data_IF_484341375127
#
_entry.id   IF_484341375127
#
_cell.length_a   1.000
_cell.length_b   1.000
_cell.length_c   1.000
_cell.angle_alpha   90.00
_cell.angle_beta   90.00
_cell.angle_gamma   90.00
#
_symmetry.space_group_name_H-M   'P 1'
#
loop_
_entity.id
_entity.type
_entity.pdbx_description
1 polymer ?
#
# COMPACT_ATOMS: atom_id res chain seq x y z
N UNK A 1 -78.59 53.88 -3.09
CA UNK A 1 -76.98 54.52 -3.64
C UNK A 1 -75.99 53.33 -3.92
N UNK A 2 -76.49 52.50 -4.47
CA UNK A 2 -75.56 50.81 -5.29
C UNK A 2 -74.77 51.01 -6.06
N UNK A 3 -73.48 50.61 -6.17
CA UNK A 3 -72.75 50.94 -7.33
C UNK A 3 -72.74 49.91 -8.04
N UNK A 4 -72.27 49.15 -9.63
CA UNK A 4 -72.40 47.96 -9.71
C UNK A 4 -70.96 47.00 -9.99
N UNK A 5 -70.91 46.46 -9.32
CA UNK A 5 -69.41 46.00 -9.15
C UNK A 5 -69.48 44.56 -10.51
N UNK A 6 -68.84 44.99 -11.60
CA UNK A 6 -68.86 44.75 -12.95
C UNK A 6 -66.80 44.20 -13.02
N UNK A 7 -66.23 44.51 -12.46
CA UNK A 7 -64.55 44.89 -12.41
C UNK A 7 -63.81 43.27 -12.32
N UNK A 8 -64.62 42.12 -11.96
CA UNK A 8 -64.15 41.40 -10.80
C UNK A 8 -63.55 40.22 -11.78
N UNK A 9 -64.68 40.02 -13.16
CA UNK A 9 -64.62 38.68 -13.97
C UNK A 9 -63.27 38.71 -14.41
N UNK A 10 -62.34 40.29 -14.79
CA UNK A 10 -61.47 40.26 -16.04
C UNK A 10 -59.91 39.60 -15.07
N UNK A 11 -60.25 40.03 -13.85
CA UNK A 11 -58.68 39.58 -13.66
C UNK A 11 -58.91 37.90 -12.80
N UNK A 12 -59.64 37.46 -13.04
CA UNK A 12 -59.56 35.87 -12.62
C UNK A 12 -58.69 34.82 -13.93
N UNK A 13 -59.37 35.67 -15.19
CA UNK A 13 -59.05 34.94 -16.12
C UNK A 13 -57.34 35.05 -16.14
N UNK A 14 -56.65 36.32 -15.87
CA UNK A 14 -55.14 36.54 -16.01
C UNK A 14 -54.71 35.47 -14.81
N UNK A 15 -55.49 35.71 -13.54
CA UNK A 15 -54.61 34.57 -12.34
C UNK A 15 -54.77 33.49 -12.88
N UNK A 16 -55.48 32.70 -13.47
CA UNK A 16 -55.67 31.40 -14.13
C UNK A 16 -54.17 31.07 -14.50
N UNK A 17 -54.29 32.20 -15.91
CA UNK A 17 -53.33 32.02 -16.65
C UNK A 17 -51.64 32.17 -16.32
N UNK A 18 -51.63 32.90 -15.12
CA UNK A 18 -50.59 33.35 -14.61
C UNK A 18 -49.68 31.54 -13.58
N UNK A 19 -50.90 31.61 -13.11
CA UNK A 19 -51.14 30.40 -12.10
C UNK A 19 -50.41 29.10 -12.90
N UNK A 20 -50.75 28.95 -14.49
CA UNK A 20 -50.69 27.96 -15.02
C UNK A 20 -49.27 28.02 -15.96
N UNK A 21 -49.18 29.26 -15.87
CA UNK A 21 -47.49 29.58 -16.38
C UNK A 21 -46.47 29.29 -15.27
N UNK A 22 -46.79 29.64 -13.98
CA UNK A 22 -46.00 29.18 -12.70
C UNK A 22 -45.20 28.05 -12.57
N UNK A 23 -47.04 27.07 -12.74
CA UNK A 23 -46.88 25.63 -12.29
C UNK A 23 -45.92 24.63 -13.53
N UNK A 24 -46.44 25.53 -14.52
CA UNK A 24 -45.36 24.69 -15.72
C UNK A 24 -44.32 24.57 -15.86
N UNK A 25 -43.75 26.12 -15.56
CA UNK A 25 -42.44 26.57 -15.95
C UNK A 25 -41.79 25.68 -14.46
N UNK A 26 -42.18 25.86 -13.10
CA UNK A 26 -41.82 24.70 -12.20
C UNK A 26 -41.32 23.59 -12.66
N UNK A 27 -42.68 22.77 -13.01
CA UNK A 27 -42.32 21.31 -12.95
C UNK A 27 -41.69 20.91 -14.04
N UNK A 28 -41.33 21.75 -15.15
CA UNK A 28 -40.39 21.93 -15.85
C UNK A 28 -38.96 21.73 -15.31
N UNK A 29 -38.84 23.09 -14.63
CA UNK A 29 -37.44 23.07 -14.02
C UNK A 29 -37.14 21.54 -12.99
N UNK A 30 -38.09 21.08 -12.22
CA UNK A 30 -37.90 20.48 -11.42
C UNK A 30 -37.80 18.72 -12.15
N UNK A 31 -38.59 18.51 -13.52
CA UNK A 31 -38.22 17.86 -14.30
C UNK A 31 -37.11 17.50 -14.89
N UNK A 32 -36.52 18.39 -15.16
CA UNK A 32 -35.42 18.48 -16.18
C UNK A 32 -33.85 18.69 -14.87
N UNK A 33 -34.20 18.82 -13.44
CA UNK A 33 -32.92 19.14 -12.46
C UNK A 33 -33.15 17.35 -12.16
N UNK A 34 -34.12 16.69 -12.03
CA UNK A 34 -34.41 15.51 -11.86
C UNK A 34 -33.76 14.78 -12.26
N UNK A 35 -33.83 14.52 -13.41
CA UNK A 35 -33.22 13.80 -14.57
C UNK A 35 -31.26 14.05 -14.56
N UNK A 36 -31.33 15.35 -14.72
CA UNK A 36 -29.52 15.42 -14.65
C UNK A 36 -29.12 14.56 -13.24
N UNK A 37 -29.46 14.85 -12.10
CA UNK A 37 -29.07 14.26 -10.84
C UNK A 37 -28.67 12.85 -10.95
N UNK A 38 -29.84 11.84 -11.42
CA UNK A 38 -29.88 10.20 -11.64
C UNK A 38 -28.43 10.29 -12.65
N UNK A 39 -28.10 10.90 -13.45
CA UNK A 39 -26.96 10.30 -14.62
C UNK A 39 -25.57 11.01 -13.72
N UNK A 40 -25.49 11.92 -13.12
CA UNK A 40 -24.66 12.13 -12.17
C UNK A 40 -24.45 11.84 -11.04
N UNK A 41 -25.26 11.07 -10.63
CA UNK A 41 -24.92 10.39 -9.45
C UNK A 41 -24.86 8.73 -9.91
N UNK A 42 -25.26 7.91 -11.05
CA UNK A 42 -24.41 6.99 -11.59
C UNK A 42 -23.05 6.82 -11.89
N UNK A 43 -23.15 8.00 -12.75
CA UNK A 43 -21.63 8.41 -12.62
C UNK A 43 -20.32 8.29 -12.15
N UNK A 44 -21.19 8.66 -10.56
CA UNK A 44 -20.00 8.68 -9.54
C UNK A 44 -20.39 7.43 -8.62
N UNK A 45 -21.21 6.75 -8.77
CA UNK A 45 -21.44 5.52 -8.44
C UNK A 45 -19.74 4.32 -9.66
N UNK A 46 -20.12 4.78 -10.45
CA UNK A 46 -19.71 3.93 -11.79
C UNK A 46 -17.73 3.99 -11.27
N UNK A 47 -17.48 5.60 -10.88
CA UNK A 47 -16.07 5.91 -10.72
C UNK A 47 -15.69 5.31 -9.37
N UNK A 48 -16.71 5.12 -8.19
CA UNK A 48 -16.46 4.72 -6.95
C UNK A 48 -16.50 2.88 -7.11
N UNK A 49 -16.86 2.57 -8.00
CA UNK A 49 -16.61 1.01 -8.32
C UNK A 49 -15.58 0.85 -9.32
N UNK A 50 -14.80 1.91 -10.41
CA UNK A 50 -13.82 1.59 -10.75
C UNK A 50 -12.60 1.86 -9.97
N UNK A 51 -12.68 2.54 -8.67
CA UNK A 51 -11.43 2.97 -7.94
C UNK A 51 -11.50 1.57 -7.18
N UNK A 52 -12.50 1.24 -6.58
CA UNK A 52 -12.33 -0.52 -5.41
C UNK A 52 -12.38 -1.86 -6.50
N UNK A 53 -12.89 -1.80 -7.72
CA UNK A 53 -11.43 -2.40 -8.74
C UNK A 53 -10.45 -2.45 -9.06
N UNK A 54 -9.70 -1.37 -9.36
CA UNK A 54 -8.64 -0.87 -9.51
C UNK A 54 -7.89 -1.35 -8.33
N UNK A 55 -8.04 -0.54 -6.79
CA UNK A 55 -7.33 -1.23 -5.44
C UNK A 55 -7.32 -2.58 -5.43
N UNK A 56 -8.57 -3.46 -5.59
CA UNK A 56 -8.15 -4.88 -5.71
C UNK A 56 -7.14 -5.43 -6.67
N UNK A 57 -7.51 -5.02 -8.12
CA UNK A 57 -6.27 -5.56 -8.69
C UNK A 57 -4.99 -5.14 -8.18
N UNK A 58 -4.63 -3.77 -7.68
CA UNK A 58 -3.25 -3.68 -6.75
C UNK A 58 -2.85 -4.67 -5.34
N UNK A 59 -3.94 -5.07 -4.26
CA UNK A 59 -4.00 -6.15 -3.92
C UNK A 59 -3.95 -7.09 -3.98
N UNK A 60 -4.28 -8.41 -4.96
CA UNK A 60 -4.31 -9.14 -5.86
C UNK A 60 -2.79 -9.47 -6.02
N UNK A 61 -1.79 -8.22 -6.82
CA UNK A 61 -0.95 -8.25 -7.42
C UNK A 61 0.42 -8.36 -6.05
N UNK A 62 0.09 -7.95 -4.83
CA UNK A 62 0.87 -8.14 -3.22
C UNK A 62 0.46 -9.53 -3.18
N UNK A 63 -0.89 -9.81 -3.22
CA UNK A 63 -1.02 -10.95 -2.84
C UNK A 63 -0.12 -12.20 -3.90
N UNK A 64 0.04 -11.72 -5.13
CA UNK A 64 0.47 -12.49 -6.06
C UNK A 64 1.81 -12.76 -5.99
N UNK A 65 2.70 -11.33 -5.50
CA UNK A 65 4.19 -11.42 -5.06
C UNK A 65 4.37 -12.10 -3.82
N UNK A 66 3.35 -12.18 -3.21
CA UNK A 66 3.48 -12.33 -1.50
C UNK A 66 3.73 -14.03 -1.64
N UNK A 67 2.97 -14.70 -2.77
CA UNK A 67 3.25 -16.17 -3.29
C UNK A 67 4.83 -16.67 -4.00
N UNK A 68 4.66 -16.10 -4.86
CA UNK A 68 5.84 -15.90 -5.27
C UNK A 68 5.58 -14.82 -6.66
N UNK A 69 7.02 -13.87 -6.40
CA UNK A 69 7.48 -12.79 -7.12
C UNK A 69 7.66 -13.24 -8.99
N UNK A 70 8.15 -14.37 -9.11
CA UNK A 70 8.39 -14.82 -10.19
C UNK A 70 7.45 -15.12 -11.12
N UNK A 71 5.88 -15.01 -10.71
CA UNK A 71 4.72 -14.59 -11.40
C UNK A 71 4.39 -13.28 -11.87
N UNK A 72 5.37 -12.16 -11.25
CA UNK A 72 4.64 -10.96 -11.73
C UNK A 72 5.84 -10.95 -13.08
N UNK A 73 5.50 -11.06 -14.35
CA UNK A 73 5.74 -11.04 -15.82
C UNK A 73 5.96 -10.01 -16.39
N UNK A 74 6.57 -9.17 -16.49
CA UNK A 74 6.73 -7.64 -17.41
C UNK A 74 5.59 -8.12 -18.65
N UNK A 75 4.52 -7.20 -18.72
CA UNK A 75 3.38 -7.24 -19.85
C UNK A 75 2.19 -6.35 -19.42
N UNK A 76 1.31 -6.52 -20.01
CA UNK A 76 0.04 -6.30 -20.07
C UNK A 76 -1.35 -7.67 -20.00
N UNK A 77 -2.17 -7.42 -18.43
CA UNK A 77 -2.35 -9.08 -18.37
C UNK A 77 -3.98 -8.23 -18.09
N UNK A 78 -5.04 -9.52 -17.61
CA UNK A 78 -5.82 -9.36 -17.02
C UNK A 78 -5.59 -10.34 -15.67
N UNK A 79 -6.85 -10.26 -15.02
CA UNK A 79 -6.39 -11.05 -13.44
C UNK A 79 -7.74 -11.85 -13.13
N UNK A 80 -7.39 -13.18 -13.26
CA UNK A 80 -8.60 -14.04 -12.64
C UNK A 80 -8.62 -14.68 -11.25
N UNK A 81 -9.59 -15.19 -10.69
CA UNK A 81 -9.50 -16.33 -9.52
C UNK A 81 -9.18 -17.57 -9.86
N UNK A 82 -8.34 -18.24 -10.23
CA UNK A 82 -8.73 -19.62 -10.13
C UNK A 82 -8.23 -20.60 -8.88
N UNK A 83 -9.11 -21.52 -8.64
CA UNK A 83 -8.57 -21.90 -7.20
C UNK A 83 -8.13 -21.54 -5.99
N UNK A 84 -9.17 -20.37 -6.21
CA UNK A 84 -9.04 -19.86 -5.09
C UNK A 84 -8.05 -18.81 -4.86
N UNK A 85 -6.86 -18.44 -5.65
CA UNK A 85 -5.94 -17.96 -6.20
C UNK A 85 -6.31 -17.06 -7.10
N UNK A 86 -5.49 -15.23 -6.82
CA UNK A 86 -5.54 -14.17 -8.09
C UNK A 86 -4.08 -14.89 -9.31
N UNK A 87 -4.25 -14.72 -10.05
CA UNK A 87 -3.61 -15.24 -11.35
C UNK A 87 -3.60 -14.46 -12.86
N UNK A 88 -2.92 -13.98 -12.99
CA UNK A 88 -2.25 -12.71 -14.47
C UNK A 88 -3.06 -13.48 -15.83
N UNK A 89 -3.52 -13.22 -16.36
CA UNK A 89 -4.29 -13.92 -17.99
C UNK A 89 -3.97 -12.79 -18.98
N UNK A 90 -3.84 -13.19 -19.84
CA UNK A 90 -3.43 -12.77 -21.65
C UNK A 90 -4.37 -11.59 -22.01
N UNK A 91 -5.78 -11.53 -21.32
CA UNK A 91 -6.79 -10.61 -21.95
C UNK A 91 -7.32 -10.01 -20.57
N UNK A 92 -7.50 -8.68 -20.84
CA UNK A 92 -8.72 -7.83 -19.35
C UNK A 92 -9.08 -8.81 -19.08
N UNK A 93 -9.75 -8.33 -17.77
CA UNK A 93 -10.55 -8.88 -17.01
C UNK A 93 -12.14 -7.74 -17.46
N UNK A 94 -13.08 -8.01 -17.63
CA UNK A 94 -14.40 -7.55 -17.76
C UNK A 94 -15.39 -7.83 -16.83
N UNK A 95 -15.85 -6.87 -15.90
CA UNK A 95 -16.51 -7.18 -15.04
C UNK A 95 -17.84 -5.83 -15.14
N UNK A 96 -18.91 -6.96 -16.05
CA UNK A 96 -20.13 -5.82 -16.10
C UNK A 96 -19.44 -4.70 -17.44
N UNK A 97 -20.09 -3.46 -17.03
CA UNK A 97 -19.71 -2.50 -17.69
C UNK A 97 -17.63 -2.10 -17.78
N UNK A 98 -16.81 -2.93 -16.66
CA UNK A 98 -15.57 -2.39 -16.25
C UNK A 98 -14.54 -3.63 -16.87
N UNK A 99 -13.95 -3.02 -17.79
CA UNK A 99 -12.55 -3.41 -18.57
C UNK A 99 -11.66 -3.14 -17.50
N UNK A 100 -10.76 -4.17 -16.69
CA UNK A 100 -9.84 -4.42 -16.00
C UNK A 100 -8.14 -5.05 -16.51
N UNK A 101 -7.28 -3.83 -16.75
CA UNK A 101 -5.95 -4.08 -16.79
C UNK A 101 -4.97 -4.02 -16.29
N UNK A 102 -3.71 -5.03 -15.87
CA UNK A 102 -2.54 -4.94 -15.35
C UNK A 102 -1.98 -5.10 -16.50
N UNK A 103 -0.86 -3.34 -15.80
CA UNK A 103 0.41 -3.40 -16.77
C UNK A 103 1.54 -3.97 -15.49
N UNK A 104 2.64 -4.26 -15.67
CA UNK A 104 3.71 -4.34 -15.02
C UNK A 104 4.89 -4.40 -15.35
N UNK A 105 5.69 -3.18 -15.36
CA UNK A 105 6.95 -3.01 -15.90
C UNK A 105 7.69 -3.62 -14.54
N UNK A 106 9.40 -4.58 -15.07
CA UNK A 106 10.44 -4.93 -14.57
C UNK A 106 11.44 -3.89 -14.30
N UNK A 107 11.86 -3.14 -13.64
CA UNK A 107 12.63 -2.15 -12.79
C UNK A 107 14.53 -3.27 -12.50
N UNK A 108 15.15 -2.38 -11.96
CA UNK A 108 16.58 -2.88 -11.50
C UNK A 108 15.77 -3.34 -10.25
N UNK A 109 16.92 -4.46 -9.47
CA UNK A 109 16.84 -4.84 -8.21
C UNK A 109 15.48 -5.58 -7.63
N UNK A 110 14.88 -6.01 -8.78
CA UNK A 110 13.93 -7.06 -8.59
C UNK A 110 12.32 -6.38 -8.17
N UNK A 111 12.44 -4.96 -8.73
CA UNK A 111 11.79 -3.74 -8.51
C UNK A 111 10.87 -4.15 -9.31
N UNK A 112 9.52 -3.58 -9.32
CA UNK A 112 8.14 -4.15 -9.91
C UNK A 112 7.21 -2.85 -9.95
N UNK A 113 6.93 -2.22 -11.29
CA UNK A 113 6.20 -1.27 -11.04
C UNK A 113 4.88 -1.55 -11.59
N UNK A 114 3.70 -1.88 -11.20
CA UNK A 114 2.44 -2.28 -11.53
C UNK A 114 1.35 -1.35 -11.29
N UNK A 115 0.87 -1.18 -12.73
CA UNK A 115 -0.47 -0.51 -12.92
C UNK A 115 -1.83 -1.07 -12.61
N UNK A 116 -2.37 -0.37 -12.36
CA UNK A 116 -3.89 -1.42 -12.39
C UNK A 116 -5.08 -0.14 -12.83
N UNK A 117 -5.08 -0.67 -14.79
CA UNK A 117 -6.22 0.00 -15.00
C UNK A 117 -7.72 -0.18 -15.14
N UNK A 118 -9.01 0.50 -14.57
CA UNK A 118 -10.06 0.15 -14.95
C UNK A 118 -10.99 0.84 -15.88
N UNK A 119 -11.30 0.72 -16.98
CA UNK A 119 -12.10 1.55 -18.01
C UNK A 119 -13.45 1.22 -17.80
N UNK A 120 -14.16 1.86 -17.93
CA UNK A 120 -15.68 2.05 -18.21
C UNK A 120 -16.15 2.45 -19.42
N UNK A 121 -17.23 2.26 -20.34
CA UNK A 121 -17.77 3.04 -21.21
C UNK A 121 -18.90 4.11 -19.91
N UNK A 122 -18.47 4.98 -20.10
CA UNK A 122 -19.06 6.01 -19.33
C UNK A 122 -19.71 7.05 -20.48
N UNK A 123 -20.22 8.31 -20.36
CA UNK A 123 -20.54 9.29 -21.30
C UNK A 123 -19.19 9.89 -22.13
N UNK A 124 -18.36 9.62 -21.20
CA UNK A 124 -16.91 10.05 -22.10
C UNK A 124 -16.03 9.24 -22.39
N UNK A 125 -16.64 7.84 -21.89
CA UNK A 125 -15.22 6.94 -21.73
C UNK A 125 -14.00 7.33 -20.79
N UNK A 126 -14.39 6.72 -19.00
CA UNK A 126 -14.00 7.00 -18.08
C UNK A 126 -12.83 5.52 -17.67
N UNK A 127 -11.48 6.37 -16.99
CA UNK A 127 -11.22 5.48 -16.82
C UNK A 127 -10.16 6.25 -15.54
N UNK A 128 -9.84 4.80 -14.39
CA UNK A 128 -8.81 4.91 -13.46
C UNK A 128 -7.73 4.34 -13.69
N UNK A 129 -6.41 4.56 -13.03
CA UNK A 129 -5.25 4.10 -13.01
C UNK A 129 -4.71 4.27 -11.57
N UNK A 130 -4.20 3.37 -10.79
CA UNK A 130 -3.43 3.53 -10.09
C UNK A 130 -2.23 2.46 -10.12
N UNK A 131 -1.10 3.24 -9.47
CA UNK A 131 0.35 2.68 -9.97
C UNK A 131 0.71 2.46 -8.54
N UNK A 132 1.30 1.07 -8.36
CA UNK A 132 2.21 0.64 -7.25
C UNK A 132 3.57 0.56 -7.38
N UNK A 133 4.53 0.39 -6.32
CA UNK A 133 5.70 -0.16 -6.52
C UNK A 133 6.10 -1.41 -5.66
N UNK A 134 6.17 -2.86 -6.22
CA UNK A 134 6.67 -3.88 -5.73
C UNK A 134 7.95 -4.53 -5.13
N UNK A 135 8.69 -5.09 -4.43
CA UNK A 135 9.90 -5.37 -4.68
C UNK A 135 9.70 -6.80 -4.51
N UNK A 136 10.49 -7.72 -4.94
CA UNK A 136 10.43 -9.10 -4.31
C UNK A 136 11.39 -8.95 -2.88
N UNK A 137 10.59 -9.35 -2.06
CA UNK A 137 11.05 -9.80 -0.50
C UNK A 137 11.31 -10.90 -0.52
N UNK A 138 11.28 -11.79 -1.23
CA UNK A 138 11.62 -13.29 -1.02
C UNK A 138 12.89 -13.54 -2.16
N UNK A 139 13.77 -12.42 -2.58
CA UNK A 139 15.56 -12.82 -3.20
C UNK A 139 15.98 -13.74 -1.86
N UNK A 140 15.86 -15.18 -2.03
CA UNK A 140 16.40 -16.07 -0.96
C UNK A 140 17.58 -16.20 -2.21
N UNK A 141 18.24 -15.14 -1.38
CA UNK A 141 19.89 -15.00 -1.27
C UNK A 141 20.16 -16.28 0.21
N UNK A 142 19.66 -17.76 0.42
CA UNK A 142 19.99 -18.48 1.14
C UNK A 142 19.47 -17.80 3.04
N UNK A 143 18.54 -17.20 3.24
CA UNK A 143 18.12 -16.51 4.38
C UNK A 143 16.95 -16.60 4.09
N UNK A 144 16.16 -17.62 5.51
CA UNK A 144 14.98 -17.40 5.83
C UNK A 144 13.90 -16.59 5.84
N UNK A 145 12.77 -16.50 5.40
CA UNK A 145 11.71 -16.22 5.41
C UNK A 145 10.98 -15.34 6.74
N UNK A 146 10.13 -14.48 6.12
CA UNK A 146 10.16 -13.55 7.92
C UNK A 146 8.93 -12.65 7.54
N UNK A 147 7.88 -13.30 8.35
CA UNK A 147 6.79 -12.73 8.36
C UNK A 147 6.46 -11.68 9.52
N UNK A 148 5.99 -10.52 9.68
CA UNK A 148 5.89 -9.78 11.28
C UNK A 148 4.47 -9.44 10.98
N UNK A 149 3.70 -9.25 12.10
CA UNK A 149 2.60 -8.94 12.69
C UNK A 149 3.36 -7.47 12.97
N UNK A 150 2.57 -6.43 12.88
CA UNK A 150 2.44 -4.80 13.08
C UNK A 150 2.68 -4.74 14.86
N UNK A 151 4.03 -4.67 15.04
CA UNK A 151 4.09 -4.09 16.79
C UNK A 151 4.90 -2.74 16.84
N UNK A 152 4.45 -1.76 17.90
CA UNK A 152 5.14 -0.53 18.46
C UNK A 152 6.63 -0.28 18.72
N UNK A 153 7.68 -1.64 18.89
CA UNK A 153 8.89 -1.80 18.77
C UNK A 153 9.38 -2.92 18.06
N UNK A 154 9.94 -2.93 17.15
CA UNK A 154 11.08 -3.80 16.38
C UNK A 154 12.00 -4.99 17.40
N UNK A 155 11.44 -5.84 17.94
CA UNK A 155 11.86 -6.45 19.19
C UNK A 155 12.61 -7.76 19.05
N UNK A 156 12.51 -8.50 17.57
CA UNK A 156 13.17 -9.50 17.22
C UNK A 156 13.58 -9.93 15.96
N UNK A 157 14.26 -9.82 15.49
CA UNK A 157 14.83 -10.28 14.39
C UNK A 157 15.90 -11.42 13.83
N UNK A 158 15.57 -12.46 13.42
CA UNK A 158 15.88 -14.03 13.69
C UNK A 158 17.14 -13.87 12.58
N UNK A 159 18.47 -14.34 12.58
CA UNK A 159 19.48 -14.66 12.09
C UNK A 159 19.68 -16.19 12.18
N UNK A 160 19.80 -16.12 11.23
CA UNK A 160 20.13 -18.09 11.11
C UNK A 160 21.34 -17.99 9.99
N UNK A 161 22.72 -18.76 10.65
CA UNK A 161 23.75 -19.12 9.81
C UNK A 161 23.30 -20.22 8.61
N UNK A 162 23.51 -20.07 8.03
CA UNK A 162 23.03 -21.67 6.83
C UNK A 162 24.97 -22.52 6.69
N UNK A 163 25.82 -21.55 6.69
CA UNK A 163 26.99 -22.14 6.31
C UNK A 163 27.49 -23.38 7.71
N UNK A 164 28.28 -24.44 7.48
CA UNK A 164 28.99 -25.35 8.27
C UNK A 164 29.52 -25.13 9.30
N UNK A 165 30.02 -23.68 9.42
CA UNK A 165 30.80 -23.13 10.03
C UNK A 165 30.47 -21.72 10.71
N UNK A 166 30.92 -22.20 12.11
CA UNK A 166 30.19 -20.31 12.72
C UNK A 166 30.83 -19.31 12.13
N UNK A 167 30.26 -18.17 11.93
CA UNK A 167 30.89 -17.00 12.04
C UNK A 167 30.78 -15.75 13.11
N UNK A 168 31.54 -15.28 13.64
CA UNK A 168 31.95 -13.84 14.31
C UNK A 168 31.63 -12.87 13.60
N UNK A 169 30.46 -11.92 14.40
CA UNK A 169 29.96 -10.45 13.93
C UNK A 169 30.78 -9.55 14.74
N UNK A 170 31.58 -8.89 14.06
CA UNK A 170 32.37 -7.96 13.91
C UNK A 170 31.81 -6.38 14.38
N UNK A 171 31.22 -5.66 13.47
CA UNK A 171 30.42 -4.51 14.09
C UNK A 171 28.78 -4.78 13.05
N UNK A 172 28.03 -4.19 13.85
CA UNK A 172 26.21 -3.99 13.52
C UNK A 172 26.15 -2.59 13.30
N UNK A 173 25.94 -1.99 11.98
CA UNK A 173 25.25 -0.59 11.61
C UNK A 173 23.54 -0.74 11.46
N UNK A 174 22.99 0.28 12.28
CA UNK A 174 21.69 0.04 12.10
C UNK A 174 21.21 1.28 11.80
N UNK A 175 20.38 1.57 10.81
CA UNK A 175 19.85 2.81 10.42
C UNK A 175 18.50 3.23 10.86
N UNK A 176 17.79 3.90 11.69
CA UNK A 176 16.94 4.10 12.18
C UNK A 176 15.96 5.80 12.31
N UNK A 177 14.93 6.19 11.80
CA UNK A 177 15.03 7.29 12.14
C UNK A 177 14.16 8.56 13.48
N UNK A 178 14.68 9.21 13.69
CA UNK A 178 14.05 10.18 14.62
C UNK A 178 15.56 10.48 16.05
N UNK A 179 15.61 10.59 16.75
CA UNK A 179 16.78 11.38 17.69
C UNK A 179 17.02 10.23 18.79
N UNK A 180 16.69 8.97 18.52
CA UNK A 180 16.62 8.08 20.06
C UNK A 180 18.16 7.41 19.94
N UNK A 181 18.91 7.25 20.69
CA UNK A 181 20.37 6.32 20.52
C UNK A 181 20.34 5.07 21.02
N UNK A 182 21.16 4.09 19.90
CA UNK A 182 21.36 2.90 20.52
C UNK A 182 21.73 2.75 21.81
N UNK A 183 21.33 2.16 22.68
CA UNK A 183 21.49 1.59 23.57
C UNK A 183 22.01 0.08 24.12
N UNK A 184 21.34 -0.86 23.45
CA UNK A 184 22.09 -2.31 23.76
C UNK A 184 21.63 -3.14 22.62
N UNK A 185 22.84 -3.66 22.37
CA UNK A 185 22.22 -5.24 21.24
C UNK A 185 22.61 -6.42 21.68
N UNK A 186 21.61 -7.01 21.67
CA UNK A 186 21.82 -8.68 22.41
C UNK A 186 21.38 -9.12 20.90
N UNK A 187 22.20 -10.73 21.13
CA UNK A 187 22.15 -11.85 20.35
C UNK A 187 21.73 -13.05 21.03
N UNK A 188 20.48 -13.37 21.25
CA UNK A 188 20.22 -14.42 21.65
C UNK A 188 19.47 -13.57 23.34
N UNK A 189 20.12 -14.99 24.06
CA UNK A 189 20.25 -14.01 25.31
C UNK A 189 21.60 -13.16 25.62
N UNK A 190 22.28 -13.10 25.07
CA UNK A 190 23.51 -12.22 25.28
C UNK A 190 23.93 -11.04 24.52
N UNK A 191 24.20 -10.08 25.59
CA UNK A 191 24.33 -8.68 25.14
C UNK A 191 25.81 -8.64 24.41
N UNK A 192 25.61 -8.11 22.99
CA UNK A 192 26.65 -8.19 22.31
C UNK A 192 27.27 -6.66 22.38
N UNK A 193 26.47 -5.71 22.52
CA UNK A 193 26.70 -3.72 22.44
C UNK A 193 26.05 -3.13 23.92
N UNK A 194 26.50 -2.40 24.63
CA UNK A 194 25.76 -1.95 25.97
C UNK A 194 26.85 -0.38 26.39
N UNK A 195 25.58 0.46 26.42
CA UNK A 195 25.93 1.66 26.75
C UNK A 195 26.93 2.14 28.06
N UNK A 196 26.55 0.67 28.85
CA UNK A 196 27.49 0.79 29.98
C UNK A 196 28.98 0.33 29.66
N UNK A 197 29.41 0.16 28.68
CA UNK A 197 30.80 -0.20 28.16
C UNK A 197 31.21 0.46 27.04
N UNK A 198 30.31 1.22 26.06
CA UNK A 198 30.46 2.28 25.17
C UNK A 198 29.54 3.08 24.66
N UNK A 199 30.34 4.30 24.21
CA UNK A 199 28.84 5.46 24.04
C UNK A 199 28.10 5.19 23.57
N UNK A 200 26.69 5.83 23.38
CA UNK A 200 25.31 6.00 23.30
C UNK A 200 25.69 6.37 21.50
N UNK A 201 24.94 5.53 20.80
CA UNK A 201 25.25 5.54 18.88
C UNK A 201 23.88 6.09 18.47
N UNK A 202 24.28 7.31 17.15
CA UNK A 202 23.13 7.57 16.42
C UNK A 202 22.87 6.57 15.32
N UNK A 203 21.61 7.22 14.99
CA UNK A 203 21.46 5.93 13.81
C UNK A 203 22.62 6.39 12.71
N UNK A 204 22.91 5.04 11.96
CA UNK A 204 24.18 5.10 10.78
C UNK A 204 25.46 4.98 10.93
N UNK A 205 25.34 4.80 12.57
CA UNK A 205 26.81 4.31 13.21
C UNK A 205 27.22 2.56 13.47
N UNK A 206 28.20 2.78 13.16
CA UNK A 206 28.77 1.83 13.40
C UNK A 206 28.45 1.01 14.82
N UNK A 207 28.54 -0.11 15.37
CA UNK A 207 28.40 -0.67 17.18
C UNK A 207 29.43 -1.52 16.85
N UNK A 208 30.34 -1.77 17.58
CA UNK A 208 30.94 -2.88 17.87
C UNK A 208 30.75 -3.53 18.16
N UNK A 209 30.83 -5.40 18.04
CA UNK A 209 30.04 -6.28 18.64
C UNK A 209 31.11 -6.93 19.63
N UNK A 210 30.60 -7.19 20.83
CA UNK A 210 31.37 -7.94 21.27
C UNK A 210 31.07 -9.67 21.71
N UNK A 211 31.55 -10.41 21.22
CA UNK A 211 31.22 -11.69 21.69
C UNK A 211 30.33 -12.09 20.65
N UNK A 212 29.84 -11.38 19.08
CA UNK A 212 28.96 -12.23 18.51
C UNK A 212 28.96 -13.19 17.22
N UNK A 213 28.79 -14.00 18.40
CA UNK A 213 28.87 -15.29 17.37
C UNK A 213 27.43 -15.83 16.77
N UNK A 214 27.33 -16.63 15.45
CA UNK A 214 26.73 -16.72 15.16
C UNK A 214 27.04 -18.38 14.87
N UNK A 215 26.44 -19.46 15.43
CA UNK A 215 26.55 -21.07 15.30
C UNK A 215 25.94 -21.20 14.18
N UNK A 216 26.56 -22.16 13.64
CA UNK A 216 26.43 -22.95 11.66
C UNK A 216 24.82 -23.73 12.41
N UNK A 217 23.99 -23.69 11.38
CA UNK A 217 22.64 -24.53 11.36
C UNK A 217 21.58 -23.82 12.07
N UNK A 218 22.03 -22.84 13.28
CA UNK A 218 21.27 -22.49 14.40
C UNK A 218 20.25 -20.66 13.95
N UNK A 219 19.51 -20.43 14.29
CA UNK A 219 18.91 -19.22 14.33
C UNK A 219 18.84 -18.45 15.85
N UNK A 220 19.94 -17.16 15.77
CA UNK A 220 19.98 -16.50 16.65
C UNK A 220 19.52 -15.36 16.44
N UNK A 221 18.55 -14.67 17.54
CA UNK A 221 17.87 -13.42 17.18
C UNK A 221 17.90 -11.99 17.88
N UNK A 222 18.46 -11.26 17.20
CA UNK A 222 18.51 -9.33 17.49
C UNK A 222 17.85 -8.98 18.15
N UNK A 223 17.62 -8.87 19.00
CA UNK A 223 16.98 -7.12 19.42
C UNK A 223 17.89 -6.04 19.90
N UNK A 224 17.37 -4.98 19.45
CA UNK A 224 18.10 -3.80 18.91
C UNK A 224 17.49 -2.90 20.43
N UNK A 225 17.84 -2.12 21.16
CA UNK A 225 17.57 -1.61 22.42
C UNK A 225 17.67 0.23 22.46
N UNK A 226 16.90 0.91 22.37
CA UNK A 226 17.06 2.27 22.23
C UNK A 226 17.12 3.16 23.64
N UNK A 227 17.34 4.16 23.92
CA UNK A 227 17.30 5.06 25.06
C UNK A 227 16.20 5.61 25.28
N UNK A 228 15.70 5.77 24.23
CA UNK A 228 13.77 6.19 23.84
C UNK A 228 13.13 5.06 23.07
N UNK A 229 11.68 5.56 23.09
CA UNK A 229 10.94 5.18 22.29
C UNK A 229 11.05 5.23 20.50
N UNK A 230 11.63 4.49 19.75
CA UNK A 230 11.55 5.24 18.40
C UNK A 230 10.68 5.13 17.44
N UNK A 231 9.72 6.04 17.09
CA UNK A 231 8.69 6.23 16.45
C UNK A 231 8.40 5.69 15.00
N UNK A 232 9.38 5.09 14.33
CA UNK A 232 9.58 4.70 13.30
C UNK A 232 10.32 3.45 13.12
N UNK A 233 10.06 2.62 11.89
CA UNK A 233 11.15 1.37 11.64
C UNK A 233 12.21 1.64 11.51
N UNK A 234 13.44 0.40 12.13
CA UNK A 234 14.45 0.69 11.62
C UNK A 234 15.14 0.58 10.33
N UNK A 235 15.10 0.81 9.37
CA UNK A 235 15.39 1.43 8.05
C UNK A 235 16.64 0.54 6.80
N UNK A 236 17.67 0.17 8.18
CA UNK A 236 18.85 -0.41 7.58
C UNK A 236 19.44 -1.09 8.33
N UNK A 237 19.82 -2.59 8.67
CA UNK A 237 20.68 -3.09 9.15
C UNK A 237 21.66 -4.13 8.68
N UNK A 238 23.31 -3.73 9.04
CA UNK A 238 24.19 -4.38 8.09
C UNK A 238 24.88 -4.75 9.43
N UNK A 239 25.23 -6.41 8.81
CA UNK A 239 26.89 -6.83 9.69
C UNK A 239 27.55 -6.78 8.82
N UNK A 240 28.69 -6.86 9.40
CA UNK A 240 30.13 -6.68 9.13
C UNK A 240 30.63 -8.05 9.92
N UNK A 241 31.20 -9.66 9.27
CA UNK A 241 31.54 -10.46 9.66
C UNK A 241 33.10 -10.28 10.35
N UNK A 242 34.17 -10.79 10.64
CA UNK A 242 35.40 -10.81 10.87
C UNK A 242 36.42 -11.14 9.59
N UNK A 243 35.45 -11.99 8.88
CA UNK A 243 36.29 -12.26 7.15
C UNK A 243 36.11 -11.03 6.53
N UNK A 244 35.66 -9.82 7.52
CA UNK A 244 35.31 -8.96 6.05
C UNK A 244 34.07 -8.65 5.42
N UNK A 245 33.27 -10.05 5.54
CA UNK A 245 32.44 -9.86 4.89
C UNK A 245 30.91 -8.85 5.57
N UNK A 246 30.12 -8.25 3.93
CA UNK A 246 29.46 -7.41 4.37
C UNK A 246 27.86 -8.22 4.09
N UNK A 247 27.16 -8.59 5.17
CA UNK A 247 25.58 -8.63 5.10
C UNK A 247 24.66 -7.20 5.04
N UNK A 248 24.08 -7.39 4.10
CA UNK A 248 22.84 -6.57 4.43
C UNK A 248 21.46 -7.11 4.89
N UNK A 249 20.77 -6.62 6.04
CA UNK A 249 19.20 -7.07 5.84
C UNK A 249 18.26 -5.57 5.91
N UNK A 250 17.72 -6.03 4.63
CA UNK A 250 16.48 -4.59 4.16
C UNK A 250 15.46 -4.86 5.00
N UNK A 251 14.83 -4.02 6.16
CA UNK A 251 13.91 -4.20 6.39
C UNK A 251 12.40 -3.41 6.80
N UNK A 252 11.57 -2.88 6.11
CA UNK A 252 10.17 -2.42 4.74
C UNK A 252 10.18 -0.82 5.93
N UNK A 253 10.08 0.20 5.17
CA UNK A 253 9.48 0.85 5.58
C UNK A 253 8.20 0.96 5.82
N UNK A 254 7.18 1.56 6.54
CA UNK A 254 6.05 1.47 6.35
C UNK A 254 5.81 2.43 4.90
#
# INVERSE_FOLDING_TARGET
MTLPHTQEQGIGMIEILLVLVLFTGLATIVGVVSLHLKDDVRAELDRVQALALAHEGINALHSLRDIDADTLVAGTHGLAIEDGSWTLTESPLETGIFTRTIAIEVGANDLFIATSTVSWEGIRGDSIALTTTLYDIYETYGASQYVIPEFTALTHIDLVNTDSEPHTIETLMCSWEGTALLKEIQLGSTTVFTTATSSALQSGTEAPIENGILDAGEATSISIIFTEPVLSTVSTLQLVLEDGTVRNSLQLTE
#
